data_IF_220262569064
#
_entry.id   IF_220262569064
#
_cell.length_a   1.000
_cell.length_b   1.000
_cell.length_c   1.000
_cell.angle_alpha   90.00
_cell.angle_beta   90.00
_cell.angle_gamma   90.00
#
_symmetry.space_group_name_H-M   'P 1'
#
loop_
_entity.id
_entity.type
_entity.pdbx_description
1 polymer ?
#
# COMPACT_ATOMS: atom_id res chain seq x y z
N UNK A 1 9.90 -11.63 -14.68
CA UNK A 1 8.55 -12.21 -14.49
C UNK A 1 7.82 -11.73 -13.45
N UNK A 2 6.76 -11.83 -13.49
CA UNK A 2 5.78 -11.67 -12.42
C UNK A 2 4.63 -12.22 -12.33
N UNK A 3 3.98 -12.94 -11.13
CA UNK A 3 2.95 -13.84 -10.98
C UNK A 3 1.39 -13.03 -10.95
N UNK A 4 0.51 -13.96 -12.40
CA UNK A 4 -0.62 -13.52 -12.06
C UNK A 4 -1.37 -14.68 -11.08
N UNK A 5 -2.31 -14.12 -10.34
CA UNK A 5 -3.40 -14.78 -9.32
C UNK A 5 -4.72 -14.55 -9.32
N UNK A 6 -4.99 -15.78 -9.49
CA UNK A 6 -6.64 -16.01 -9.35
C UNK A 6 -6.92 -16.37 -7.71
N UNK A 7 -8.14 -15.45 -7.32
CA UNK A 7 -9.11 -15.41 -6.13
C UNK A 7 -7.77 -15.55 -4.66
N UNK A 8 -6.71 -14.04 -5.32
CA UNK A 8 -5.41 -13.93 -4.65
C UNK A 8 -4.93 -14.53 -3.77
N UNK A 9 -4.56 -16.22 -4.33
CA UNK A 9 -3.53 -17.10 -3.96
C UNK A 9 -3.21 -18.32 -4.83
N UNK A 10 -4.35 -18.45 -6.18
CA UNK A 10 -4.14 -19.37 -6.86
C UNK A 10 -3.40 -18.91 -7.93
N UNK A 11 -1.96 -19.66 -8.16
CA UNK A 11 -0.91 -19.03 -9.34
C UNK A 11 -1.69 -19.30 -10.90
N UNK A 12 -1.90 -18.32 -11.58
CA UNK A 12 -2.67 -18.95 -12.80
C UNK A 12 -1.34 -19.13 -13.92
N UNK A 13 -0.46 -17.80 -14.05
CA UNK A 13 0.65 -17.99 -14.97
C UNK A 13 1.22 -16.50 -15.08
N UNK A 14 2.47 -16.92 -15.35
CA UNK A 14 3.75 -15.50 -15.14
C UNK A 14 3.62 -15.09 -16.86
N UNK A 15 3.98 -13.39 -16.07
CA UNK A 15 4.25 -12.60 -17.28
C UNK A 15 4.87 -11.49 -17.40
N UNK A 16 5.28 -10.74 -18.28
CA UNK A 16 5.90 -9.62 -17.95
C UNK A 16 5.21 -8.22 -17.82
N UNK A 17 5.70 -7.57 -16.83
CA UNK A 17 5.16 -6.20 -16.49
C UNK A 17 4.76 -5.75 -18.17
N UNK A 18 5.00 -5.98 -18.93
CA UNK A 18 5.10 -5.01 -20.51
C UNK A 18 3.68 -5.76 -20.81
N UNK A 19 3.54 -6.99 -20.86
CA UNK A 19 2.07 -8.02 -21.56
C UNK A 19 1.52 -7.62 -20.51
N UNK A 20 1.44 -7.05 -19.18
CA UNK A 20 0.38 -6.77 -18.41
C UNK A 20 -0.23 -5.71 -18.76
N UNK A 21 0.67 -4.48 -18.80
CA UNK A 21 -0.04 -2.95 -19.23
C UNK A 21 -0.10 -3.20 -20.45
N UNK A 22 0.09 -3.33 -21.17
CA UNK A 22 -0.52 -3.95 -22.93
C UNK A 22 -2.02 -4.41 -22.27
N UNK A 23 -2.34 -5.39 -21.84
CA UNK A 23 -3.67 -5.78 -21.63
C UNK A 23 -4.79 -5.01 -20.60
N UNK A 24 -3.94 -4.46 -19.63
CA UNK A 24 -4.74 -2.95 -19.07
C UNK A 24 -5.07 -2.04 -20.47
N UNK A 25 -4.16 -1.72 -21.40
CA UNK A 25 -4.42 -0.54 -22.10
C UNK A 25 -5.21 -0.80 -23.21
N UNK A 26 -5.35 -2.37 -23.43
CA UNK A 26 -6.23 -2.75 -24.79
C UNK A 26 -7.51 -3.28 -24.43
N UNK A 27 -7.54 -3.87 -22.86
CA UNK A 27 -8.61 -3.60 -22.14
C UNK A 27 -8.86 -5.24 -22.02
N UNK A 28 -7.99 -6.12 -21.84
CA UNK A 28 -8.38 -7.57 -21.89
C UNK A 28 -9.21 -7.88 -20.34
N UNK A 29 -9.66 -7.37 -19.61
CA UNK A 29 -10.93 -7.53 -18.41
C UNK A 29 -11.71 -6.15 -18.61
N UNK A 30 -11.84 -5.30 -19.55
CA UNK A 30 -12.72 -4.53 -19.90
C UNK A 30 -14.38 -4.70 -19.31
N UNK A 31 -15.18 -5.34 -19.85
CA UNK A 31 -16.41 -6.24 -19.48
C UNK A 31 -16.52 -5.84 -17.46
N UNK A 32 -15.47 -6.55 -16.93
CA UNK A 32 -15.85 -6.59 -16.03
C UNK A 32 -15.24 -5.52 -14.59
N UNK A 33 -14.40 -4.75 -15.82
CA UNK A 33 -14.00 -3.64 -14.92
C UNK A 33 -15.02 -2.42 -14.99
N UNK A 34 -15.61 -2.25 -15.94
CA UNK A 34 -17.21 -1.47 -16.08
C UNK A 34 -18.28 -1.99 -15.40
N UNK A 35 -18.54 -3.32 -15.08
CA UNK A 35 -19.11 -3.51 -14.05
C UNK A 35 -19.04 -3.52 -12.69
N UNK A 36 -17.59 -3.24 -12.45
CA UNK A 36 -17.18 -2.80 -10.87
C UNK A 36 -17.33 -1.24 -10.92
N UNK A 37 -17.06 -0.42 -11.65
CA UNK A 37 -16.89 0.91 -11.70
C UNK A 37 -18.39 1.32 -11.56
N UNK A 38 -19.46 0.60 -12.27
CA UNK A 38 -20.93 0.70 -12.62
C UNK A 38 -21.63 0.56 -11.18
N UNK A 39 -21.22 -0.52 -10.40
CA UNK A 39 -21.88 -0.94 -9.04
C UNK A 39 -21.16 0.10 -8.29
N UNK A 40 -20.10 0.69 -8.15
CA UNK A 40 -19.58 1.29 -7.34
C UNK A 40 -20.50 2.69 -7.66
N UNK A 41 -20.98 3.22 -8.73
CA UNK A 41 -21.16 4.76 -8.94
C UNK A 41 -22.88 4.23 -8.14
N UNK A 42 -23.60 3.03 -8.67
CA UNK A 42 -24.91 2.84 -8.27
C UNK A 42 -25.02 2.51 -6.54
N UNK A 43 -23.38 2.50 -6.02
CA UNK A 43 -23.62 2.39 -4.54
C UNK A 43 -24.12 1.12 -4.44
N UNK A 44 -23.97 -0.19 -4.88
CA UNK A 44 -24.04 -1.52 -4.63
C UNK A 44 -22.94 -2.69 -4.23
N UNK A 45 -22.31 -2.17 -3.12
CA UNK A 45 -21.58 -2.78 -2.38
C UNK A 45 -21.37 -4.11 -2.48
N UNK A 46 -22.01 -4.58 -2.50
CA UNK A 46 -22.26 -6.60 -2.26
C UNK A 46 -22.10 -6.43 -3.88
N UNK A 47 -22.17 -6.59 -4.81
CA UNK A 47 -21.80 -6.22 -6.32
C UNK A 47 -20.29 -5.88 -6.74
N UNK A 48 -20.31 -4.99 -6.02
CA UNK A 48 -18.42 -4.19 -6.46
C UNK A 48 -17.50 -5.08 -5.55
N UNK A 49 -18.00 -5.96 -4.17
CA UNK A 49 -16.94 -6.01 -3.56
C UNK A 49 -16.97 -7.90 -4.49
N UNK A 50 -17.78 -8.29 -4.64
CA UNK A 50 -18.02 -9.85 -6.09
C UNK A 50 -17.23 -9.39 -7.15
N UNK A 51 -17.71 -8.29 -7.92
CA UNK A 51 -16.97 -8.30 -9.27
C UNK A 51 -15.60 -7.98 -8.88
N UNK A 52 -14.65 -6.95 -8.16
CA UNK A 52 -14.02 -7.25 -7.05
C UNK A 52 -12.36 -8.15 -7.24
N UNK A 53 -13.39 -8.95 -6.24
CA UNK A 53 -12.69 -10.43 -5.97
C UNK A 53 -12.38 -11.37 -7.02
N UNK A 54 -13.10 -10.91 -8.13
CA UNK A 54 -12.94 -12.16 -9.57
C UNK A 54 -12.46 -11.43 -10.38
N UNK A 55 -11.55 -10.19 -10.36
CA UNK A 55 -10.88 -10.05 -11.23
C UNK A 55 -9.54 -10.72 -10.91
N UNK A 56 -8.69 -10.73 -11.60
CA UNK A 56 -7.46 -11.10 -11.65
C UNK A 56 -6.31 -10.04 -11.22
N UNK A 57 -5.15 -10.49 -9.89
CA UNK A 57 -4.51 -9.63 -9.82
C UNK A 57 -2.91 -10.08 -10.25
N UNK A 58 -1.76 -9.28 -9.98
CA UNK A 58 -0.36 -9.45 -10.36
C UNK A 58 0.33 -9.25 -9.34
N UNK A 59 1.78 -9.85 -8.85
CA UNK A 59 2.44 -9.02 -7.91
C UNK A 59 3.68 -8.57 -8.51
N UNK A 60 3.62 -7.33 -8.60
CA UNK A 60 4.25 -6.27 -9.09
C UNK A 60 5.87 -6.61 -9.21
N UNK A 61 5.85 -7.10 -7.54
CA UNK A 61 7.43 -7.18 -6.84
C UNK A 61 7.96 -8.35 -7.54
N UNK A 62 7.86 -9.51 -8.10
CA UNK A 62 8.54 -10.26 -8.18
C UNK A 62 7.12 -11.96 -8.78
N UNK A 63 8.15 -12.88 -9.32
CA UNK A 63 7.49 -14.27 -9.47
C UNK A 63 7.41 -15.08 -8.11
N UNK A 64 6.40 -15.98 -8.03
CA UNK A 64 5.91 -16.69 -7.30
C UNK A 64 5.60 -17.86 -7.55
N UNK A 65 6.49 -19.23 -7.05
CA UNK A 65 5.70 -20.03 -7.67
C UNK A 65 5.14 -21.04 -6.28
N UNK A 66 3.74 -21.27 -6.35
CA UNK A 66 3.44 -22.47 -5.30
C UNK A 66 2.32 -21.81 -4.77
N UNK A 67 2.50 -20.58 -4.36
CA UNK A 67 1.22 -19.44 -3.73
C UNK A 67 2.13 -18.30 -3.47
N UNK A 68 1.81 -17.20 -2.69
CA UNK A 68 1.98 -15.80 -2.85
C UNK A 68 2.63 -15.88 -1.57
N UNK A 69 2.84 -16.48 -0.42
CA UNK A 69 3.83 -16.01 0.76
C UNK A 69 5.23 -15.59 0.19
N UNK A 70 6.05 -15.13 0.83
CA UNK A 70 7.35 -14.84 0.74
C UNK A 70 8.17 -15.45 0.85
N UNK A 71 8.11 -17.29 1.00
CA UNK A 71 8.90 -18.03 0.73
C UNK A 71 8.53 -18.66 -0.77
N UNK A 72 7.34 -18.30 -1.38
CA UNK A 72 7.52 -18.88 -2.49
C UNK A 72 7.96 -17.87 -3.76
N UNK A 73 8.64 -16.99 -3.04
CA UNK A 73 9.40 -15.97 -4.13
C UNK A 73 10.66 -16.33 -4.66
N UNK A 74 10.29 -16.47 -6.16
CA UNK A 74 11.72 -17.35 -6.82
C UNK A 74 12.13 -16.34 -7.96
N UNK A 75 11.71 -15.39 -7.91
CA UNK A 75 12.71 -13.72 -8.80
C UNK A 75 11.86 -12.84 -8.42
N UNK A 76 12.73 -12.02 -8.37
CA UNK A 76 12.84 -10.62 -7.56
C UNK A 76 12.63 -9.39 -8.85
N UNK A 77 11.63 -8.74 -9.10
CA UNK A 77 11.02 -8.15 -10.80
C UNK A 77 11.77 -6.54 -10.30
N UNK A 78 12.21 -6.15 -9.48
CA UNK A 78 12.80 -4.62 -8.92
C UNK A 78 11.81 -3.37 -9.63
N UNK A 79 10.61 -4.44 -9.18
CA UNK A 79 9.38 -2.99 -9.37
C UNK A 79 8.79 -2.77 -8.23
N UNK A 80 8.36 -1.66 -8.05
CA UNK A 80 7.71 -1.12 -6.33
C UNK A 80 6.35 -0.44 -7.49
N UNK A 81 5.18 -0.66 -6.95
CA UNK A 81 3.97 -0.09 -6.93
C UNK A 81 3.48 0.77 -5.82
N UNK A 82 3.39 1.87 -6.55
CA UNK A 82 2.28 2.84 -5.55
C UNK A 82 0.87 3.11 -5.97
N UNK A 83 -0.09 2.97 -4.89
CA UNK A 83 -1.27 3.42 -4.44
C UNK A 83 -1.81 4.10 -4.06
N UNK A 84 -2.74 4.98 -4.62
CA UNK A 84 -3.42 6.10 -4.72
C UNK A 84 -4.81 5.92 -4.62
N UNK A 85 -5.65 6.01 -3.75
CA UNK A 85 -6.68 5.90 -4.11
C UNK A 85 -7.59 7.09 -3.18
N UNK A 86 -9.00 6.91 -3.78
CA UNK A 86 -10.32 7.89 -3.24
C UNK A 86 -10.22 9.69 -4.08
N UNK A 87 -9.29 9.41 -5.32
CA UNK A 87 -9.46 11.00 -5.70
C UNK A 87 -10.53 10.86 -6.35
N UNK A 88 -10.97 12.30 -6.63
CA UNK A 88 -11.57 12.78 -7.49
C UNK A 88 -11.45 12.66 -8.93
N UNK A 89 -12.27 12.86 -9.88
CA UNK A 89 -12.05 13.52 -11.26
C UNK A 89 -11.14 14.05 -11.60
N UNK A 90 -11.48 15.03 -11.25
CA UNK A 90 -9.74 16.01 -11.36
C UNK A 90 -8.37 16.10 -10.99
N UNK A 91 -8.89 15.39 -9.47
CA UNK A 91 -7.28 14.95 -8.83
C UNK A 91 -6.51 14.42 -9.86
N UNK A 92 -7.72 12.94 -10.34
CA UNK A 92 -7.25 11.80 -10.84
C UNK A 92 -6.45 12.00 -11.95
N UNK A 93 -7.14 12.73 -13.15
CA UNK A 93 -6.35 13.30 -14.49
C UNK A 93 -5.34 14.15 -13.83
N UNK A 94 -5.27 15.23 -12.66
CA UNK A 94 -4.05 16.02 -12.36
C UNK A 94 -2.81 14.98 -12.29
N UNK A 95 -2.56 14.03 -11.30
CA UNK A 95 -2.46 12.89 -10.58
C UNK A 95 -1.47 12.44 -11.61
N UNK A 96 -2.47 11.80 -12.45
CA UNK A 96 -1.73 11.25 -13.57
C UNK A 96 -1.32 11.69 -14.59
N UNK A 97 -1.18 12.89 -14.69
CA UNK A 97 -0.41 13.65 -15.63
C UNK A 97 0.59 14.53 -14.96
N UNK A 98 0.89 14.53 -13.82
CA UNK A 98 1.95 15.04 -12.87
C UNK A 98 2.98 13.66 -12.79
N UNK A 99 2.33 12.34 -12.69
CA UNK A 99 2.92 11.36 -12.71
C UNK A 99 4.11 10.93 -13.74
N UNK A 100 2.99 11.35 -14.98
CA UNK A 100 3.62 11.20 -15.72
C UNK A 100 4.85 11.47 -16.63
N UNK A 101 4.85 13.06 -16.02
CA UNK A 101 6.33 13.58 -16.47
C UNK A 101 7.44 12.91 -15.10
N UNK A 102 6.96 12.82 -14.53
CA UNK A 102 8.22 12.15 -13.56
C UNK A 102 8.87 11.40 -14.45
N UNK A 103 10.45 11.21 -14.06
CA UNK A 103 11.52 10.31 -15.44
C UNK A 103 11.59 9.22 -14.94
N UNK A 104 11.40 9.00 -13.61
CA UNK A 104 11.27 7.42 -12.90
C UNK A 104 9.65 6.68 -12.90
N UNK A 105 8.75 7.52 -13.73
CA UNK A 105 7.84 6.81 -14.07
C UNK A 105 7.88 5.89 -15.25
N UNK A 106 7.70 4.37 -14.62
CA UNK A 106 7.55 3.30 -15.53
C UNK A 106 6.23 3.34 -16.19
N UNK A 107 5.29 3.46 -15.90
CA UNK A 107 3.83 3.15 -16.13
C UNK A 107 2.76 4.04 -14.98
N UNK A 108 1.75 4.37 -15.34
CA UNK A 108 0.94 4.69 -14.46
C UNK A 108 -0.92 4.74 -15.11
N UNK A 109 -1.44 4.23 -14.27
CA UNK A 109 -2.79 3.72 -14.96
C UNK A 109 -3.87 3.87 -13.89
N UNK A 110 -5.04 4.20 -14.33
CA UNK A 110 -6.32 4.38 -13.43
C UNK A 110 -6.51 2.86 -13.05
N UNK A 111 -6.94 2.88 -11.53
CA UNK A 111 -7.14 1.42 -10.78
C UNK A 111 -8.59 1.24 -10.92
N UNK A 112 -8.71 -0.32 -11.00
CA UNK A 112 -10.30 -0.62 -11.20
C UNK A 112 -11.49 -0.08 -10.59
N UNK A 113 -11.84 0.45 -9.29
CA UNK A 113 -12.57 1.31 -9.20
C UNK A 113 -12.85 2.28 -9.95
N UNK A 114 -11.97 3.09 -10.68
CA UNK A 114 -12.13 4.07 -11.35
C UNK A 114 -11.74 5.29 -10.81
N UNK A 115 -11.44 5.64 -9.34
CA UNK A 115 -10.84 6.39 -8.55
C UNK A 115 -9.89 6.34 -7.73
N UNK A 116 -8.86 5.75 -8.56
CA UNK A 116 -7.47 5.51 -7.93
C UNK A 116 -6.42 5.55 -9.03
N UNK A 117 -5.60 5.68 -8.47
CA UNK A 117 -4.24 5.81 -9.65
C UNK A 117 -3.07 4.78 -9.50
N UNK A 118 -2.75 3.71 -10.33
CA UNK A 118 -1.55 2.76 -9.90
C UNK A 118 0.04 3.54 -10.50
N UNK A 119 1.12 3.49 -10.36
CA UNK A 119 1.97 4.11 -10.86
C UNK A 119 3.26 3.29 -10.37
N UNK A 120 4.05 2.46 -11.35
CA UNK A 120 4.74 1.19 -11.37
C UNK A 120 6.47 1.92 -11.55
N UNK A 121 7.43 1.88 -10.97
CA UNK A 121 9.14 2.60 -10.99
C UNK A 121 9.57 1.30 -10.92
N UNK A 122 10.99 1.52 -11.71
CA UNK A 122 11.99 0.72 -11.80
C UNK A 122 12.84 1.06 -10.31
N UNK A 123 13.26 -0.37 -9.74
CA UNK A 123 14.54 0.02 -8.81
C UNK A 123 15.72 -0.85 -8.93
N UNK A 124 16.76 -0.65 -8.38
CA UNK A 124 17.84 -1.52 -8.36
C UNK A 124 18.48 -2.29 -7.33
N UNK A 125 17.63 -1.76 -6.34
CA UNK A 125 17.47 -1.80 -5.13
C UNK A 125 18.01 -3.70 -4.63
N UNK A 126 18.28 -4.78 -3.88
CA UNK A 126 18.46 -6.22 -3.73
C UNK A 126 16.72 -6.37 -2.71
N UNK A 127 15.92 -7.14 -2.59
CA UNK A 127 14.57 -7.68 -1.93
C UNK A 127 14.82 -7.20 -0.92
N UNK A 128 16.07 -7.76 -0.20
CA UNK A 128 16.26 -6.99 1.27
C UNK A 128 15.63 -5.56 1.94
N UNK A 129 16.26 -4.65 1.06
CA UNK A 129 15.99 -3.28 0.76
C UNK A 129 14.61 -2.51 -0.08
N UNK A 130 13.68 -3.76 -0.46
CA UNK A 130 12.33 -3.67 -0.73
C UNK A 130 11.84 -2.44 0.21
N UNK A 131 11.45 -2.85 1.27
CA UNK A 131 10.59 -1.69 2.14
C UNK A 131 11.41 -0.57 2.24
N UNK A 132 12.50 -0.16 2.61
CA UNK A 132 13.22 0.92 2.52
C UNK A 132 13.08 1.99 1.13
N UNK A 133 13.47 0.73 -0.15
CA UNK A 133 13.23 2.21 -1.24
C UNK A 133 11.99 2.09 -1.73
N UNK A 134 10.48 1.29 -1.15
CA UNK A 134 9.33 1.65 -1.20
C UNK A 134 9.45 3.12 -0.36
N UNK A 135 9.71 3.33 0.67
CA UNK A 135 9.53 4.77 1.75
C UNK A 135 10.22 5.46 0.64
N UNK A 136 11.13 5.54 0.40
CA UNK A 136 12.18 6.95 -0.57
C UNK A 136 11.37 7.29 -1.64
N UNK A 137 10.76 5.63 -2.49
CA UNK A 137 10.31 5.74 -4.22
C UNK A 137 8.23 6.38 -3.59
N UNK A 138 7.93 6.65 -2.14
CA UNK A 138 6.59 6.30 -2.26
C UNK A 138 7.02 8.51 -1.79
N UNK A 139 7.96 9.07 -0.82
CA UNK A 139 8.08 10.18 -0.69
C UNK A 139 8.23 11.34 -1.19
N UNK A 140 9.17 10.55 -2.29
CA UNK A 140 9.34 11.33 -3.66
C UNK A 140 7.71 11.40 -4.59
N UNK A 141 6.93 10.88 -4.92
CA UNK A 141 5.84 10.42 -5.10
C UNK A 141 4.70 11.48 -4.65
N UNK A 142 4.40 11.39 -3.03
CA UNK A 142 4.12 12.26 -2.05
C UNK A 142 4.21 13.90 -2.53
N UNK A 143 5.68 14.06 -2.78
CA UNK A 143 6.47 15.44 -2.68
C UNK A 143 5.55 16.00 -4.09
N UNK A 144 5.79 15.12 -5.28
CA UNK A 144 5.18 16.03 -6.59
C UNK A 144 3.89 15.45 -6.74
N UNK A 145 3.21 15.28 -6.34
CA UNK A 145 2.12 14.81 -6.31
C UNK A 145 0.52 15.67 -5.12
N UNK A 146 1.24 16.15 -3.86
CA UNK A 146 1.05 16.38 -2.74
C UNK A 146 -0.38 15.82 -1.95
N UNK A 147 0.16 14.46 -2.42
CA UNK A 147 -1.20 13.59 -1.95
C UNK A 147 -0.35 12.57 -1.27
N UNK A 148 -1.15 11.53 -0.07
CA UNK A 148 -0.91 10.58 0.27
C UNK A 148 -1.00 9.60 -0.60
N UNK A 149 -0.04 8.36 -0.24
CA UNK A 149 -0.01 7.24 -0.82
C UNK A 149 0.53 5.99 0.20
N UNK A 150 -0.58 5.32 0.02
CA UNK A 150 -1.40 4.27 0.61
C UNK A 150 0.34 3.31 1.04
N UNK A 151 0.68 3.16 2.66
CA UNK A 151 1.64 2.77 2.77
C UNK A 151 1.79 0.86 2.38
N UNK A 152 0.59 0.49 2.34
CA UNK A 152 0.50 -1.45 2.30
C UNK A 152 1.67 -1.64 0.57
N UNK A 153 1.40 -1.05 -0.24
CA UNK A 153 2.41 -1.37 -1.37
C UNK A 153 3.86 -1.70 -0.73
N UNK A 154 4.56 -1.34 -0.03
CA UNK A 154 5.93 -1.81 0.53
C UNK A 154 6.19 -3.58 0.87
N UNK A 155 4.86 -4.18 0.51
CA UNK A 155 5.08 -5.49 0.97
C UNK A 155 5.56 -6.30 -0.49
N UNK A 156 6.48 -7.22 -0.50
CA UNK A 156 7.15 -7.99 -1.72
C UNK A 156 5.85 -8.99 -2.13
N UNK A 157 5.06 -9.30 -1.49
CA UNK A 157 3.61 -9.84 -1.82
C UNK A 157 2.37 -9.31 -2.24
N UNK A 158 2.49 -8.00 -2.19
CA UNK A 158 1.48 -7.05 -2.78
C UNK A 158 0.88 -7.24 -4.32
N UNK A 159 -0.41 -7.20 -3.96
CA UNK A 159 -0.89 -7.53 -5.26
C UNK A 159 -1.67 -6.52 -5.90
N UNK A 160 -1.90 -6.21 -7.05
CA UNK A 160 -2.70 -5.41 -8.06
C UNK A 160 -3.13 -5.94 -8.65
N UNK A 161 -4.64 -5.78 -9.01
CA UNK A 161 -5.40 -5.84 -9.59
C UNK A 161 -5.61 -5.50 -10.87
N UNK A 162 -5.63 -6.39 -11.70
CA UNK A 162 -5.64 -5.92 -13.25
C UNK A 162 -6.82 -4.70 -13.45
N UNK A 163 -6.76 -3.69 -14.36
CA UNK A 163 -7.56 -2.72 -14.75
C UNK A 163 -7.88 -2.54 -15.87
N UNK A 164 -8.91 -1.33 -16.56
CA UNK A 164 -8.73 -1.30 -17.79
C UNK A 164 -8.47 0.87 -17.59
N UNK A 165 -7.58 0.87 -18.71
CA UNK A 165 -7.30 2.63 -19.22
C UNK A 165 -6.40 2.60 -20.60
N UNK A 166 -7.16 2.93 -21.46
CA UNK A 166 -6.54 3.16 -22.86
C UNK A 166 -5.62 4.09 -23.03
N UNK A 167 -5.84 5.32 -21.75
CA UNK A 167 -4.78 6.30 -21.87
C UNK A 167 -3.59 5.75 -21.10
N UNK A 168 -3.73 4.65 -20.65
CA UNK A 168 -2.45 4.16 -19.57
C UNK A 168 -1.41 5.08 -20.32
N UNK A 169 -0.22 5.66 -19.36
CA UNK A 169 1.22 5.68 -19.77
C UNK A 169 1.92 4.44 -19.22
N UNK A 170 3.07 4.84 -20.39
CA UNK A 170 4.56 3.89 -20.40
C UNK A 170 5.09 4.35 -21.03
N UNK A 171 6.64 4.08 -20.58
CA UNK A 171 7.81 4.60 -20.92
C UNK A 171 8.85 3.89 -20.14
N UNK A 172 9.07 2.45 -21.39
CA UNK A 172 10.01 1.87 -21.34
C UNK A 172 11.48 2.12 -20.75
N UNK A 173 11.89 3.39 -21.09
CA UNK A 173 12.52 4.23 -20.60
C UNK A 173 13.10 5.15 -19.53
N UNK A 174 12.21 4.72 -18.85
CA UNK A 174 12.06 5.21 -17.42
C UNK A 174 13.68 5.29 -16.35
N UNK A 175 13.59 6.42 -16.17
CA UNK A 175 15.25 6.18 -15.01
C UNK A 175 14.93 4.97 -14.03
N UNK A 176 15.99 4.19 -13.67
CA UNK A 176 16.20 3.58 -12.71
C UNK A 176 15.76 4.60 -11.30
N UNK A 177 14.94 4.07 -10.44
CA UNK A 177 14.92 5.17 -9.05
C UNK A 177 16.39 4.35 -8.07
N UNK A 178 17.29 4.80 -8.15
CA UNK A 178 18.40 4.52 -7.22
C UNK A 178 18.35 5.18 -6.32
N UNK A 179 18.45 4.61 -5.15
CA UNK A 179 18.96 5.13 -3.49
C UNK A 179 20.28 5.73 -3.17
N UNK A 180 21.60 5.92 -4.50
CA UNK A 180 22.68 6.21 -4.04
C UNK A 180 22.98 7.67 -4.88
N UNK A 181 22.04 7.76 -6.16
CA UNK A 181 21.90 8.98 -6.38
C UNK A 181 21.40 9.67 -5.80
N UNK A 182 19.97 9.80 -5.23
CA UNK A 182 19.49 10.44 -4.43
C UNK A 182 20.08 11.03 -2.92
N UNK A 183 21.05 10.66 -2.66
CA UNK A 183 22.08 11.13 -1.06
C UNK A 183 22.63 12.34 -2.04
N UNK A 184 23.02 12.82 -3.43
CA UNK A 184 24.27 13.61 -4.31
C UNK A 184 23.22 15.15 -4.30
N UNK A 185 21.78 14.77 -4.39
CA UNK A 185 21.26 16.39 -5.03
C UNK A 185 21.94 17.35 -3.50
N UNK A 186 22.22 18.73 -4.66
CA UNK A 186 22.65 19.59 -2.78
C UNK A 186 21.65 19.94 -2.05
N UNK A 187 21.53 19.66 -0.95
CA UNK A 187 20.29 20.33 0.31
C UNK A 187 20.63 21.91 -0.27
N UNK A 188 20.07 22.63 -0.98
CA UNK A 188 19.75 24.00 -1.27
C UNK A 188 19.66 24.49 0.44
N UNK A 189 20.56 24.93 0.82
CA UNK A 189 21.07 25.87 2.19
C UNK A 189 19.83 26.94 2.33
N UNK A 190 18.93 26.28 2.95
CA UNK A 190 17.61 27.50 3.32
C UNK A 190 17.90 27.37 4.63
N UNK A 191 19.02 28.28 4.90
CA UNK A 191 18.90 28.71 7.09
C UNK A 191 18.16 29.19 7.29
N UNK A 192 16.80 28.63 7.47
CA UNK A 192 15.90 28.94 8.32
C UNK A 192 15.90 28.84 9.97
N UNK A 193 16.41 29.95 11.11
CA UNK A 193 16.73 29.75 12.25
C UNK A 193 15.57 29.12 13.12
N UNK A 194 16.01 27.12 13.12
CA UNK A 194 15.22 26.84 14.59
C UNK A 194 16.01 27.19 15.73
N UNK A 195 15.41 28.08 16.66
CA UNK A 195 14.76 28.03 18.38
C UNK A 195 15.34 26.34 18.60
N UNK A 196 16.65 26.39 19.21
CA UNK A 196 16.34 24.86 19.99
C UNK A 196 15.66 24.67 20.92
N UNK A 197 14.77 23.13 20.42
CA UNK A 197 14.10 22.76 20.99
C UNK A 197 14.39 21.39 21.76
N UNK A 198 14.30 20.77 22.49
CA UNK A 198 15.05 19.60 22.69
C UNK A 198 14.44 18.19 22.16
N UNK A 199 15.61 17.31 22.36
CA UNK A 199 15.81 16.37 21.24
C UNK A 199 14.10 15.27 21.17
N UNK A 200 13.18 15.24 20.48
CA UNK A 200 12.10 14.43 20.27
C UNK A 200 12.89 13.01 20.00
N UNK A 201 12.93 12.56 20.84
CA UNK A 201 13.36 10.61 20.77
C UNK A 201 11.90 10.70 19.19
N UNK A 202 12.40 9.65 17.94
CA UNK A 202 11.11 9.28 17.13
C UNK A 202 11.20 8.22 17.66
N UNK A 203 10.20 7.91 17.99
CA UNK A 203 9.42 6.61 18.40
C UNK A 203 9.44 5.71 16.69
N UNK A 204 10.03 4.63 16.94
CA UNK A 204 9.52 3.86 15.60
C UNK A 204 8.20 3.03 16.03
N UNK A 205 7.27 4.09 15.88
CA UNK A 205 5.96 3.19 15.84
C UNK A 205 5.10 1.66 15.50
N UNK A 206 6.19 1.36 14.20
CA UNK A 206 6.23 0.55 13.27
C UNK A 206 6.59 -0.91 13.94
N UNK A 207 7.71 -0.81 14.35
CA UNK A 207 8.91 -1.65 14.89
C UNK A 207 7.88 -1.86 16.17
N UNK A 208 7.44 -0.80 17.41
CA UNK A 208 6.28 -0.91 18.87
C UNK A 208 4.88 -1.91 18.03
N UNK A 209 4.48 -1.44 17.08
CA UNK A 209 3.10 -2.14 16.48
C UNK A 209 3.25 -3.23 16.41
N UNK A 210 4.31 -3.50 15.52
CA UNK A 210 4.89 -5.31 15.45
C UNK A 210 5.11 -6.20 16.78
N UNK A 211 5.99 -5.25 17.62
CA UNK A 211 6.26 -5.98 18.74
C UNK A 211 5.00 -6.50 19.70
N UNK A 212 3.93 -5.02 19.80
CA UNK A 212 3.09 -5.19 20.59
C UNK A 212 1.69 -6.49 19.93
N UNK A 213 1.93 -7.00 18.27
CA UNK A 213 1.23 -7.84 18.00
C UNK A 213 1.56 -8.86 18.17
N UNK A 214 2.53 -9.26 18.15
CA UNK A 214 3.32 -10.60 18.52
C UNK A 214 3.49 -11.00 19.96
N UNK A 215 3.16 -10.07 20.81
CA UNK A 215 3.36 -10.09 22.35
C UNK A 215 1.49 -10.08 22.89
N UNK A 216 0.97 -9.93 21.78
CA UNK A 216 -0.68 -9.65 22.25
C UNK A 216 -1.42 -11.67 21.62
N UNK A 217 -0.41 -12.11 20.55
CA UNK A 217 -1.09 -13.01 19.88
C UNK A 217 -0.70 -14.54 20.52
N UNK A 218 0.25 -14.32 21.40
CA UNK A 218 1.00 -14.64 22.36
C UNK A 218 -0.07 -15.31 23.24
N UNK A 219 -0.78 -14.53 23.74
CA UNK A 219 -1.89 -14.32 24.87
C UNK A 219 -3.32 -14.49 24.81
N UNK A 220 -3.84 -14.22 23.49
CA UNK A 220 -4.96 -14.52 22.42
C UNK A 220 -4.81 -13.93 21.36
N UNK A 221 -5.29 -15.47 20.55
CA UNK A 221 -5.83 -15.20 19.23
C UNK A 221 -6.81 -14.72 17.98
N UNK A 222 -6.38 -13.95 17.07
CA UNK A 222 -7.38 -13.17 16.44
C UNK A 222 -8.21 -14.30 15.53
N UNK A 223 -9.45 -14.96 16.63
CA UNK A 223 -10.15 -15.88 15.90
C UNK A 223 -12.01 -15.78 16.62
N UNK A 224 -12.58 -15.78 15.69
CA UNK A 224 -14.18 -15.71 16.19
C UNK A 224 -14.48 -16.02 17.56
N UNK A 225 -15.08 -15.30 17.88
CA UNK A 225 -15.62 -15.00 19.39
C UNK A 225 -14.22 -14.40 20.52
N UNK A 226 -13.01 -14.05 19.68
CA UNK A 226 -12.03 -13.77 20.01
C UNK A 226 -12.06 -12.40 20.14
N UNK A 227 -12.42 -11.68 19.10
CA UNK A 227 -11.91 -11.06 18.26
C UNK A 227 -11.58 -9.43 18.89
N UNK A 228 -12.30 -9.02 19.33
CA UNK A 228 -13.10 -7.86 20.44
C UNK A 228 -12.15 -7.61 21.66
N UNK A 229 -11.52 -8.83 22.28
CA UNK A 229 -11.03 -9.08 23.41
C UNK A 229 -9.50 -8.82 22.82
N UNK A 230 -8.68 -9.32 21.61
CA UNK A 230 -7.76 -9.22 21.08
C UNK A 230 -6.96 -7.73 20.27
N UNK A 231 -8.63 -6.92 20.33
CA UNK A 231 -8.06 -5.52 19.17
C UNK A 231 -7.98 -5.27 20.68
N UNK A 232 -8.55 -5.40 21.78
CA UNK A 232 -8.58 -4.32 23.05
C UNK A 232 -7.20 -4.38 23.71
N UNK A 233 -7.20 -5.82 23.70
CA UNK A 233 -5.22 -5.87 24.52
C UNK A 233 -4.67 -5.57 23.49
N UNK A 234 -4.86 -5.60 21.99
CA UNK A 234 -3.26 -4.70 21.27
C UNK A 234 -3.30 -3.35 21.67
N UNK A 235 -4.90 -2.38 21.60
CA UNK A 235 -4.66 -1.39 22.03
C UNK A 235 -3.98 -1.22 23.55
N UNK A 236 -4.69 -1.53 24.03
CA UNK A 236 -3.59 -1.41 25.81
C UNK A 236 -2.37 -1.93 25.36
N UNK A 237 -1.82 -2.64 24.91
CA UNK A 237 -0.23 -2.59 24.42
C UNK A 237 0.76 -1.67 23.91
N UNK A 238 -0.35 -1.13 22.84
CA UNK A 238 -0.13 0.08 21.87
C UNK A 238 -0.07 1.45 23.08
N UNK A 239 -0.75 1.59 23.58
CA UNK A 239 -1.10 2.59 24.83
C UNK A 239 -0.07 2.88 25.61
N UNK A 240 0.58 1.87 26.47
CA UNK A 240 1.41 2.01 27.56
C UNK A 240 2.49 2.25 26.72
N UNK A 241 3.24 2.05 25.27
CA UNK A 241 3.84 1.73 24.54
C UNK A 241 4.35 3.23 24.17
N UNK A 242 3.20 4.10 24.46
CA UNK A 242 3.36 5.66 23.63
C UNK A 242 2.89 6.02 22.46
N UNK A 243 2.48 4.99 21.55
CA UNK A 243 1.38 5.21 19.89
C UNK A 243 0.14 5.77 20.71
N UNK A 244 0.40 7.14 19.20
CA UNK A 244 -1.11 8.05 19.74
C UNK A 244 -2.22 6.88 19.35
N UNK A 245 -3.29 7.30 19.54
CA UNK A 245 -4.54 6.81 19.61
C UNK A 245 -5.19 6.16 18.14
N UNK A 246 -4.92 7.90 17.19
CA UNK A 246 -5.37 7.92 15.74
C UNK A 246 -3.85 6.44 14.52
N UNK A 247 -2.78 6.85 15.12
CA UNK A 247 -2.06 5.94 14.96
C UNK A 247 -2.15 4.40 15.15
N UNK A 248 -2.30 4.04 16.43
CA UNK A 248 -2.95 2.66 16.70
C UNK A 248 -4.42 2.35 15.91
N UNK A 249 -5.31 3.10 16.22
CA UNK A 249 -6.65 2.75 15.28
C UNK A 249 -6.35 2.80 13.65
N UNK A 250 -5.28 3.55 13.28
CA UNK A 250 -4.98 3.67 11.85
C UNK A 250 -4.48 1.78 11.37
N UNK A 251 -3.35 1.28 12.40
CA UNK A 251 -2.96 -0.05 12.21
C UNK A 251 -3.81 -1.35 12.60
N UNK A 252 -4.20 -1.58 13.86
CA UNK A 252 -5.20 -2.34 14.06
C UNK A 252 -6.89 -2.31 13.03
N UNK A 253 -6.98 -1.27 12.42
CA UNK A 253 -8.43 -0.96 11.40
C UNK A 253 -7.41 -1.85 10.07
N UNK A 254 -6.29 -1.47 9.93
CA UNK A 254 -5.51 -2.16 8.24
C UNK A 254 -5.83 -3.70 8.70
N UNK A 255 -4.93 -3.98 9.67
CA UNK A 255 -4.95 -5.93 10.00
C UNK A 255 -5.20 -6.61 10.61
N UNK A 256 -6.51 -5.46 11.49
CA UNK A 256 -7.37 -6.41 12.76
C UNK A 256 -8.64 -6.25 12.18
N UNK A 257 -9.19 -5.57 11.20
CA UNK A 257 -10.77 -4.75 10.93
C UNK A 257 -11.52 -6.13 10.72
N UNK A 258 -12.26 -5.95 10.95
CA UNK A 258 -13.71 -6.71 10.88
C UNK A 258 -14.65 -6.34 10.78
N UNK A 259 -15.06 -5.04 11.81
CA UNK A 259 -16.15 -4.58 12.40
C UNK A 259 -15.65 -2.68 12.37
N UNK A 260 -15.76 -1.97 11.41
CA UNK A 260 -15.16 -0.71 11.81
C UNK A 260 -15.40 -0.53 12.96
N UNK A 261 -16.41 -0.37 13.59
CA UNK A 261 -17.62 0.32 14.90
C UNK A 261 -17.15 -0.65 16.15
N UNK A 262 -16.91 -1.22 15.82
CA UNK A 262 -16.20 -2.71 17.22
C UNK A 262 -15.12 -2.19 17.31
N UNK A 263 -14.09 -2.64 16.20
CA UNK A 263 -12.84 -2.15 16.32
C UNK A 263 -12.47 -0.64 17.07
N UNK A 264 -13.11 0.33 16.41
CA UNK A 264 -12.99 1.73 16.86
C UNK A 264 -13.37 2.00 18.67
N UNK A 265 -14.43 1.05 19.17
CA UNK A 265 -15.03 1.55 20.11
C UNK A 265 -13.61 0.47 21.10
N UNK A 266 -13.66 -0.78 20.83
CA UNK A 266 -12.60 -1.48 21.53
C UNK A 266 -11.09 -0.69 21.72
N UNK A 267 -10.54 0.04 20.85
CA UNK A 267 -9.55 0.88 20.56
C UNK A 267 -9.55 2.28 21.42
N UNK A 268 -10.88 2.89 21.22
CA UNK A 268 -10.74 4.20 22.46
C UNK A 268 -11.21 3.82 24.06
N UNK A 269 -11.73 2.67 24.33
CA UNK A 269 -12.20 2.09 25.49
C UNK A 269 -10.41 1.78 26.07
N UNK A 270 -9.54 1.22 25.17
CA UNK A 270 -7.92 1.07 25.85
C UNK A 270 -7.45 1.84 26.05
N UNK A 271 -7.62 3.14 25.30
CA UNK A 271 -7.34 4.55 25.57
C UNK A 271 -7.67 5.22 26.38
N UNK A 272 -8.96 5.13 26.93
CA UNK A 272 -9.89 5.76 28.03
C UNK A 272 -8.76 6.13 29.25
N UNK A 273 -7.82 5.02 29.26
CA UNK A 273 -6.93 5.01 30.36
C UNK A 273 -5.38 5.57 29.95
N UNK A 274 -5.69 6.91 30.07
CA UNK A 274 -4.55 8.10 29.65
C UNK A 274 -3.56 7.85 30.30
N UNK A 275 -4.05 7.37 31.93
CA UNK A 275 -2.17 7.59 32.71
C UNK A 275 -1.13 6.29 32.36
N UNK A 276 -2.19 5.20 31.41
CA UNK A 276 -0.86 4.35 31.07
C UNK A 276 -0.45 4.40 29.64
N UNK A 277 -0.62 6.03 29.43
CA UNK A 277 0.16 6.29 28.14
C UNK A 277 1.88 6.45 28.19
N UNK A 278 2.56 5.26 27.88
CA UNK A 278 3.83 5.32 27.25
C UNK A 278 4.71 4.93 28.99
N UNK A 279 4.29 4.52 29.08
CA UNK A 279 4.98 3.56 30.00
C UNK A 279 5.65 2.05 30.23
#
# INVERSE_FOLDING_TARGET
MVTIFKNFNEVVEHKTIATILEEIKTGKYKPGIIYLRKSLSEKKVEAYNKAKKSLPAFTPSGKFVGGRKLEFLTEYSKFIILDIDKLSTNDLQKSKSIAAQSEFTYACFISPSGNGLKILVKIDTPKTEHKETFLKVQAHYETILKLEIDKSGKDLTRLCFYSYDENLYYNENAKIFSTTEQEKEPKANIEREFKRTEPTIVINSDAIYNHCVNFTEKKVQFVNGSRNVFVHQLACNLNRKGVALQEALGYILTDFGYDEKEVTQAVNSAYGNSHEFGK
#
